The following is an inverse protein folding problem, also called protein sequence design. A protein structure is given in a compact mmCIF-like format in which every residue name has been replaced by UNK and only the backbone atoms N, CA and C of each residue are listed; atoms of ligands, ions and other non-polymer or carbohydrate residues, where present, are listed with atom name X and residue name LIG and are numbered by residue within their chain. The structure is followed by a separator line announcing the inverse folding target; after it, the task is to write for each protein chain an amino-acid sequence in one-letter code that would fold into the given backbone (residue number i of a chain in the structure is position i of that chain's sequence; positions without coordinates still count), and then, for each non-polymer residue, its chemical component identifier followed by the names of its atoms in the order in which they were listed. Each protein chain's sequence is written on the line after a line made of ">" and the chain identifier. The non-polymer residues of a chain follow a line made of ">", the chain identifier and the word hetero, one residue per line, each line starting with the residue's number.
data_IF_354947063172
#
_entry.id   IF_354947063172
#
_cell.length_a   1.000
_cell.length_b   1.000
_cell.length_c   1.000
_cell.angle_alpha   90.00
_cell.angle_beta   90.00
_cell.angle_gamma   90.00
#
_symmetry.space_group_name_H-M   'P 1'
#
loop_
_entity.id
_entity.type
_entity.pdbx_description
1 polymer ?
#
# COMPACT_ATOMS: atom_id res chain seq x y z
N UNK A 1 -22.67 -6.63 -15.26
CA UNK A 1 -23.43 -6.62 -14.15
C UNK A 1 -24.98 -6.12 -13.83
N UNK A 2 -25.87 -5.99 -12.77
CA UNK A 2 -27.30 -6.09 -12.35
C UNK A 2 -26.69 -4.13 -12.21
N UNK A 3 -27.97 -3.26 -12.72
CA UNK A 3 -28.18 -1.99 -12.13
C UNK A 3 -29.36 -2.00 -11.37
N UNK A 4 -29.81 -2.14 -10.87
CA UNK A 4 -31.01 -2.32 -9.84
C UNK A 4 -32.03 -0.83 -9.70
N UNK A 5 -31.47 0.06 -9.43
CA UNK A 5 -31.70 1.19 -9.64
C UNK A 5 -31.99 1.98 -10.45
N UNK A 6 -32.50 3.15 -10.37
CA UNK A 6 -32.15 4.06 -11.21
C UNK A 6 -30.70 5.54 -11.11
N UNK A 7 -30.76 5.49 -9.62
CA UNK A 7 -29.63 6.07 -9.32
C UNK A 7 -28.87 5.38 -8.02
N UNK A 8 -27.66 5.88 -7.34
CA UNK A 8 -26.99 5.04 -6.55
C UNK A 8 -26.09 3.94 -6.74
N UNK A 9 -25.87 3.38 -7.47
CA UNK A 9 -25.93 1.91 -7.75
C UNK A 9 -24.62 1.61 -7.06
N UNK A 10 -23.45 2.53 -7.70
CA UNK A 10 -22.10 3.05 -7.63
C UNK A 10 -21.76 2.92 -5.46
N UNK A 11 -23.12 3.42 -4.99
CA UNK A 11 -22.51 4.08 -3.75
C UNK A 11 -23.00 2.93 -3.02
N UNK A 12 -23.96 2.21 -3.39
CA UNK A 12 -24.94 1.29 -2.76
C UNK A 12 -23.50 0.08 -2.58
N UNK A 13 -23.70 -0.38 -3.93
CA UNK A 13 -22.53 -1.36 -4.24
C UNK A 13 -21.27 -0.87 -2.92
N UNK A 14 -20.58 -0.01 -3.29
CA UNK A 14 -19.16 0.50 -2.53
C UNK A 14 -19.91 0.29 -0.81
N UNK A 15 -21.03 0.64 -0.33
CA UNK A 15 -21.29 0.21 1.12
C UNK A 15 -21.74 -1.15 0.94
N UNK A 16 -22.26 -2.12 0.35
CA UNK A 16 -22.73 -2.98 0.30
C UNK A 16 -20.99 -4.16 0.80
N UNK A 17 -20.30 -3.65 -0.13
CA UNK A 17 -18.89 -4.18 0.03
C UNK A 17 -18.23 -4.27 0.79
N UNK A 18 -18.37 -2.74 1.83
CA UNK A 18 -17.89 -2.49 2.86
C UNK A 18 -18.70 -3.34 3.94
N UNK A 19 -19.83 -3.63 3.99
CA UNK A 19 -21.11 -4.09 5.05
C UNK A 19 -20.04 -5.50 5.25
N UNK A 20 -20.00 -6.28 4.06
CA UNK A 20 -19.34 -7.74 4.03
C UNK A 20 -17.69 -7.67 4.56
N UNK A 21 -17.25 -6.84 3.75
CA UNK A 21 -15.82 -6.36 4.45
C UNK A 21 -15.27 -6.39 6.12
N UNK A 22 -16.63 -5.36 6.71
CA UNK A 22 -16.71 -5.47 8.01
C UNK A 22 -17.38 -6.81 9.03
N UNK A 23 -18.04 -7.50 8.44
CA UNK A 23 -18.66 -8.58 9.06
C UNK A 23 -17.55 -9.54 8.90
N UNK A 24 -16.75 -9.74 8.17
CA UNK A 24 -15.49 -10.71 8.11
C UNK A 24 -13.94 -9.64 9.24
N UNK A 25 -14.09 -9.04 9.92
CA UNK A 25 -13.55 -8.26 10.88
C UNK A 25 -12.31 -6.75 9.61
N UNK A 26 -12.61 -6.88 8.70
CA UNK A 26 -11.86 -5.76 7.90
C UNK A 26 -12.10 -4.52 8.49
N UNK A 27 -11.41 -3.20 8.10
CA UNK A 27 -11.98 -2.23 8.79
C UNK A 27 -12.71 -1.17 7.68
N UNK A 28 -13.29 -0.08 7.93
CA UNK A 28 -13.84 0.58 6.71
C UNK A 28 -12.92 0.84 5.71
N UNK A 29 -13.33 0.38 4.61
CA UNK A 29 -12.01 0.76 2.93
C UNK A 29 -13.11 1.55 2.07
N UNK A 30 -11.77 2.50 1.98
CA UNK A 30 -12.07 3.45 1.52
C UNK A 30 -11.32 3.37 -0.34
N UNK A 31 -12.17 3.39 -1.12
CA UNK A 31 -11.83 3.37 -2.41
C UNK A 31 -11.74 4.92 -2.48
N UNK A 32 -11.15 5.74 -2.47
CA UNK A 32 -9.77 7.31 -2.98
C UNK A 32 -10.23 7.32 -4.19
N UNK A 33 -10.93 9.21 -4.32
CA UNK A 33 -11.22 9.42 -5.58
C UNK A 33 -10.04 9.39 -6.63
N UNK A 34 -8.60 9.55 -6.26
CA UNK A 34 -7.87 9.91 -7.16
C UNK A 34 -7.58 8.62 -7.91
N UNK A 35 -7.83 7.37 -7.60
CA UNK A 35 -8.29 6.21 -8.40
C UNK A 35 -9.37 6.11 -9.02
N UNK A 36 -10.08 6.70 -8.91
CA UNK A 36 -11.42 6.34 -9.79
C UNK A 36 -11.10 6.09 -11.68
N UNK A 37 -10.49 6.67 -11.63
CA UNK A 37 -9.95 6.05 -13.38
C UNK A 37 -9.30 4.23 -13.23
N UNK A 38 -8.71 4.17 -12.60
CA UNK A 38 -8.09 2.71 -12.53
C UNK A 38 -9.42 1.90 -11.97
N UNK A 39 -10.39 2.45 -11.27
CA UNK A 39 -11.56 1.75 -10.27
C UNK A 39 -11.87 1.62 -11.61
N UNK A 40 -12.66 2.40 -12.56
CA UNK A 40 -13.79 2.04 -14.18
C UNK A 40 -12.97 1.19 -14.74
N UNK A 41 -11.45 0.95 -14.86
CA UNK A 41 -11.24 0.30 -15.22
C UNK A 41 -10.89 -1.11 -15.09
N UNK A 42 -10.89 -1.33 -13.93
CA UNK A 42 -10.57 -2.87 -13.17
C UNK A 42 -11.85 -3.21 -12.81
N UNK A 43 -13.34 -2.47 -12.79
CA UNK A 43 -15.04 -3.30 -13.28
C UNK A 43 -14.44 -3.31 -14.60
N UNK A 44 -14.29 -2.77 -15.42
CA UNK A 44 -14.84 -3.28 -17.12
C UNK A 44 -14.28 -4.59 -17.76
N UNK A 45 -12.72 -4.85 -16.62
CA UNK A 45 -11.97 -6.15 -16.81
C UNK A 45 -12.47 -7.35 -15.91
N UNK A 46 -13.61 -6.37 -15.16
CA UNK A 46 -13.92 -7.53 -14.37
C UNK A 46 -15.36 -8.34 -14.95
N UNK A 47 -16.09 -7.37 -15.41
CA UNK A 47 -16.94 -7.73 -16.56
C UNK A 47 -16.41 -8.52 -17.79
N UNK A 48 -15.35 -8.05 -18.41
CA UNK A 48 -14.74 -9.17 -19.07
C UNK A 48 -14.32 -10.03 -18.94
N UNK A 49 -14.79 -10.82 -17.36
CA UNK A 49 -14.16 -12.12 -17.58
C UNK A 49 -12.80 -12.08 -16.53
N UNK A 50 -12.17 -11.05 -15.86
CA UNK A 50 -10.91 -11.13 -15.05
C UNK A 50 -11.55 -10.12 -13.70
N UNK A 51 -11.99 -10.79 -12.59
CA UNK A 51 -12.05 -9.99 -11.48
C UNK A 51 -11.54 -9.96 -10.58
N UNK A 52 -10.26 -10.98 -10.85
CA UNK A 52 -9.06 -10.84 -9.95
C UNK A 52 -8.59 -9.53 -9.76
N UNK A 53 -8.34 -8.41 -11.03
CA UNK A 53 -8.00 -6.93 -11.10
C UNK A 53 -8.70 -6.18 -10.22
N UNK A 54 -10.51 -6.76 -10.16
CA UNK A 54 -10.63 -5.83 -9.14
C UNK A 54 -10.62 -6.20 -7.74
N UNK A 55 -10.42 -7.62 -7.55
CA UNK A 55 -10.34 -8.31 -5.94
C UNK A 55 -8.46 -7.59 -5.49
N UNK A 56 -7.82 -7.95 -6.44
CA UNK A 56 -6.51 -6.99 -6.04
C UNK A 56 -6.85 -5.77 -5.97
N UNK A 57 -7.71 -5.05 -6.23
CA UNK A 57 -7.93 -3.12 -6.41
C UNK A 57 -7.99 -3.15 -5.03
N UNK A 58 -9.20 -3.51 -4.69
CA UNK A 58 -10.03 -4.07 -3.23
C UNK A 58 -9.09 -4.11 -1.90
N UNK A 59 -8.29 -5.17 -2.63
CA UNK A 59 -7.16 -5.93 -1.41
C UNK A 59 -6.48 -4.22 -0.94
N UNK A 60 -5.92 -4.26 -2.11
CA UNK A 60 -4.81 -2.94 -1.37
C UNK A 60 -5.79 -1.48 -1.39
N UNK A 61 -6.88 -1.28 -1.12
CA UNK A 61 -7.67 -0.41 -0.76
C UNK A 61 -7.82 -0.72 0.77
N UNK A 62 -7.71 -2.56 1.39
CA UNK A 62 -8.37 -2.65 2.57
C UNK A 62 -6.71 -2.36 3.20
N UNK A 63 -5.58 -2.85 2.88
CA UNK A 63 -4.12 -2.83 3.32
C UNK A 63 -4.19 -1.18 3.67
N UNK A 64 -4.35 -0.47 3.12
CA UNK A 64 -3.95 1.11 3.16
C UNK A 64 -5.16 1.87 4.20
N UNK A 65 -6.23 0.76 4.53
CA UNK A 65 -7.20 1.49 5.34
C UNK A 65 -6.78 1.01 6.28
N UNK A 66 -6.10 -0.49 6.83
CA UNK A 66 -5.64 -1.04 7.77
C UNK A 66 -4.85 -0.27 8.45
N UNK A 67 -3.55 -0.06 7.64
CA UNK A 67 -2.24 0.66 7.75
C UNK A 67 -2.52 1.64 8.48
N UNK A 68 -3.71 2.76 7.89
CA UNK A 68 -3.89 3.87 8.49
C UNK A 68 -4.27 3.85 10.13
N UNK A 69 -5.81 2.57 10.26
CA UNK A 69 -5.39 2.63 11.69
C UNK A 69 -4.69 2.00 12.80
N UNK A 70 -3.93 1.47 11.90
CA UNK A 70 -1.90 0.71 13.03
C UNK A 70 -1.37 1.92 13.00
N UNK A 71 -0.90 3.12 11.74
CA UNK A 71 -0.38 4.16 12.24
C UNK A 71 -0.89 5.09 13.62
N UNK A 72 -2.45 4.79 13.46
CA UNK A 72 -3.30 5.87 14.56
C UNK A 72 -3.32 5.41 15.69
N UNK A 73 -3.23 4.22 15.78
CA UNK A 73 -3.25 3.49 17.04
C UNK A 73 -1.95 3.36 17.83
N UNK A 74 -0.61 3.10 17.09
CA UNK A 74 0.33 2.78 17.47
C UNK A 74 0.99 4.07 18.07
N UNK A 75 0.90 3.85 19.33
CA UNK A 75 1.94 4.81 20.45
C UNK A 75 3.17 4.91 19.90
N UNK A 76 3.97 6.71 19.75
CA UNK A 76 5.31 6.41 19.36
C UNK A 76 6.15 6.75 20.66
N UNK A 77 5.39 5.41 21.62
CA UNK A 77 6.61 5.11 23.10
C UNK A 77 7.95 6.30 23.10
N UNK A 78 8.82 6.06 22.31
CA UNK A 78 9.75 7.07 21.80
C UNK A 78 10.02 7.39 20.63
N UNK A 79 11.13 8.41 20.40
CA UNK A 79 11.33 9.53 19.22
C UNK A 79 11.80 8.13 18.45
N UNK A 80 11.96 7.52 17.35
CA UNK A 80 12.54 6.54 16.97
C UNK A 80 14.14 6.85 16.64
N UNK A 81 14.73 6.09 17.01
CA UNK A 81 16.37 6.20 16.74
C UNK A 81 16.29 6.64 15.67
N UNK A 82 17.61 7.98 15.23
CA UNK A 82 17.70 8.34 13.63
C UNK A 82 18.08 7.12 12.43
N UNK A 83 18.47 5.90 13.28
CA UNK A 83 18.96 4.70 12.46
C UNK A 83 17.04 3.72 12.10
N UNK A 84 16.20 4.38 12.99
CA UNK A 84 15.06 3.48 12.57
C UNK A 84 13.98 4.49 11.68
N UNK A 85 14.75 5.58 11.54
CA UNK A 85 13.71 6.58 10.92
C UNK A 85 13.52 6.01 9.46
N UNK A 86 12.19 6.19 8.66
CA UNK A 86 11.84 6.21 7.75
C UNK A 86 12.42 6.97 6.68
N UNK A 87 13.71 6.55 6.11
CA UNK A 87 13.99 8.07 4.98
C UNK A 87 13.51 7.52 3.70
N UNK A 88 14.33 8.73 2.49
CA UNK A 88 14.22 8.53 1.33
C UNK A 88 15.05 7.13 0.54
N UNK A 89 14.67 6.49 -0.17
CA UNK A 89 15.92 5.72 -0.80
C UNK A 89 17.43 6.34 -1.35
N UNK A 90 17.03 7.72 -2.22
CA UNK A 90 18.05 8.51 -2.09
C UNK A 90 18.95 9.17 -1.14
N UNK A 91 18.20 8.82 0.23
CA UNK A 91 18.96 9.78 1.39
C UNK A 91 19.12 8.37 2.06
N UNK A 92 19.23 7.37 1.84
CA UNK A 92 19.70 6.05 2.50
C UNK A 92 20.51 5.75 1.56
N UNK A 93 20.95 5.99 0.67
CA UNK A 93 22.37 5.58 -0.73
C UNK A 93 23.21 6.35 0.35
N UNK A 94 22.68 7.32 0.62
CA UNK A 94 23.79 8.41 1.14
C UNK A 94 24.72 7.97 2.72
N UNK A 95 25.93 8.05 2.40
CA UNK A 95 27.05 7.15 2.76
C UNK A 95 27.19 5.54 2.56
N UNK A 96 26.72 5.28 2.08
CA UNK A 96 26.84 3.28 1.76
C UNK A 96 27.48 3.37 0.01
N UNK A 97 28.05 2.53 -0.54
CA UNK A 97 28.76 1.68 -1.90
C UNK A 97 27.41 1.73 -2.58
N UNK A 98 25.92 2.02 -2.08
CA UNK A 98 25.19 1.49 -3.47
C UNK A 98 24.33 2.71 -3.59
N UNK A 99 23.94 2.63 -5.26
CA UNK A 99 22.91 3.90 -5.64
C UNK A 99 21.55 3.85 -5.43
N UNK A 100 20.80 4.62 -5.25
CA UNK A 100 20.11 4.84 -5.03
C UNK A 100 18.77 3.90 -6.13
N UNK A 101 18.91 3.68 -7.21
CA UNK A 101 18.45 2.31 -8.20
C UNK A 101 18.77 1.25 -7.97
N UNK A 102 20.22 1.24 -7.21
CA UNK A 102 20.43 -0.12 -6.29
C UNK A 102 19.26 -0.50 -5.49
N UNK A 103 19.46 0.55 -4.71
CA UNK A 103 18.16 0.28 -3.62
C UNK A 103 16.90 0.33 -3.60
N UNK A 104 16.56 1.21 -5.00
CA UNK A 104 15.27 0.92 -5.52
C UNK A 104 14.92 -0.91 -6.20
N UNK A 105 15.91 -1.43 -6.70
CA UNK A 105 15.84 -2.88 -7.44
C UNK A 105 15.73 -3.83 -5.72
N UNK A 106 16.06 -3.27 -5.10
CA UNK A 106 16.23 -4.28 -3.51
C UNK A 106 14.65 -4.37 -2.97
N UNK A 107 14.04 -3.13 -2.92
CA UNK A 107 12.94 -2.91 -2.56
C UNK A 107 11.94 -3.49 -3.22
N UNK A 108 12.36 -3.79 -4.69
CA UNK A 108 11.18 -3.90 -5.84
C UNK A 108 11.10 -5.68 -5.50
N UNK A 109 12.38 -6.43 -5.46
CA UNK A 109 12.47 -7.49 -5.29
C UNK A 109 12.25 -7.63 -3.80
N UNK A 110 12.10 -7.35 -2.80
CA UNK A 110 11.84 -7.56 -1.50
C UNK A 110 13.10 -8.06 -0.45
N UNK A 111 14.27 -7.83 -1.16
CA UNK A 111 15.50 -8.07 -0.37
C UNK A 111 16.40 -7.51 0.67
N UNK A 112 15.44 -6.02 0.54
CA UNK A 112 15.25 -4.94 1.33
C UNK A 112 13.91 -4.75 2.05
N UNK A 113 13.46 -4.31 2.83
CA UNK A 113 12.22 -4.04 3.98
C UNK A 113 12.56 -2.36 3.25
N UNK A 114 11.01 -1.93 2.39
CA UNK A 114 11.10 -0.93 2.09
C UNK A 114 9.46 -0.37 1.76
N UNK A 115 9.18 0.69 2.35
CA UNK A 115 7.79 1.36 1.81
C UNK A 115 7.21 2.44 0.74
N UNK A 116 6.44 1.99 -0.04
CA UNK A 116 6.70 3.12 -1.04
C UNK A 116 5.26 4.31 -0.31
N UNK A 117 5.92 5.29 0.11
CA UNK A 117 4.91 6.30 0.34
C UNK A 117 4.79 7.19 -0.71
N UNK A 118 3.64 7.26 -1.54
CA UNK A 118 2.69 8.17 -2.85
C UNK A 118 3.85 7.53 -4.13
N UNK A 119 4.77 8.47 -4.73
CA UNK A 119 5.66 7.84 -5.76
C UNK A 119 7.58 7.54 -5.14
N UNK A 120 7.78 7.61 -3.73
CA UNK A 120 9.48 7.51 -3.08
C UNK A 120 8.65 6.48 -2.19
N UNK A 121 10.06 5.84 -2.57
CA UNK A 121 10.33 4.37 -1.95
C UNK A 121 11.32 4.95 -0.75
N UNK A 122 11.25 4.05 0.45
CA UNK A 122 11.68 4.45 1.82
C UNK A 122 12.34 3.17 2.97
N UNK A 123 13.27 3.30 3.02
CA UNK A 123 13.84 2.50 3.60
C UNK A 123 14.64 3.01 5.35
N UNK A 124 15.37 2.26 6.04
CA UNK A 124 16.10 2.90 7.36
C UNK A 124 17.47 2.10 7.01
N UNK A 125 18.60 3.31 7.49
CA UNK A 125 19.83 3.15 7.23
C UNK A 125 19.98 1.91 8.26
N UNK A 126 19.27 1.26 9.06
CA UNK A 126 19.34 0.12 9.74
C UNK A 126 19.09 -1.07 8.99
N UNK A 127 18.38 -0.92 7.98
CA UNK A 127 17.86 -2.23 7.26
C UNK A 127 19.20 -2.17 5.59
N UNK A 128 19.71 -1.02 5.70
CA UNK A 128 20.62 -1.20 4.71
C UNK A 128 22.01 -1.57 4.74
N UNK A 129 22.13 -1.17 5.99
CA UNK A 129 23.59 -1.60 6.67
C UNK A 129 23.56 -3.03 7.16
N UNK A 130 22.35 -3.72 7.39
CA UNK A 130 21.57 -5.09 7.49
C UNK A 130 22.37 -6.33 6.38
N UNK A 131 21.44 -5.41 5.73
CA UNK A 131 21.66 -5.97 3.74
C UNK A 131 23.07 -6.33 3.71
N UNK A 132 24.02 -5.04 3.80
CA UNK A 132 25.45 -4.89 3.63
C UNK A 132 26.31 -6.23 4.10
N UNK A 133 25.70 -6.37 5.38
CA UNK A 133 26.57 -7.21 6.77
C UNK A 133 26.11 -8.48 5.74
N UNK A 134 24.78 -8.61 5.39
CA UNK A 134 24.14 -9.90 4.82
C UNK A 134 25.26 -11.00 3.63
N UNK A 135 25.88 -9.44 3.07
CA UNK A 135 26.63 -10.24 1.66
C UNK A 135 28.14 -9.62 1.74
N UNK A 136 28.39 -9.86 2.87
CA UNK A 136 29.86 -9.73 3.24
C UNK A 136 30.36 -11.05 3.92
#
# INVERSE_FOLDING_TARGET
>A
AIHPFIDGNGRTARLVMNLILMRAGYPPTVIQRINRRQYYRVLDQADAGKPATLVNFVGRAVERSMNLYMEACTPVISAPSPEAEWIPLREAAGGTPYSQEYLSLLARTGRIEAVKRGRVWYTTRKLVEEYRQSIE
#
